data_IF_449216154391
#
_entry.id   IF_449216154391
#
_cell.length_a   1.000
_cell.length_b   1.000
_cell.length_c   1.000
_cell.angle_alpha   90.00
_cell.angle_beta   90.00
_cell.angle_gamma   90.00
#
_symmetry.space_group_name_H-M   'P 1'
#
loop_
_entity.id
_entity.type
_entity.pdbx_description
1 polymer ?
#
# COMPACT_ATOMS: atom_id res chain seq x y z
N UNK A 1 18.12 -16.12 -16.22
CA UNK A 1 19.05 -16.14 -15.47
C UNK A 1 19.84 -14.67 -14.04
N UNK A 2 20.42 -13.96 -15.04
CA UNK A 2 20.84 -12.96 -13.92
C UNK A 2 19.90 -12.03 -13.65
N UNK A 3 18.90 -11.73 -14.57
CA UNK A 3 17.70 -10.86 -14.52
C UNK A 3 16.39 -11.58 -13.42
N UNK A 4 16.58 -12.36 -13.70
CA UNK A 4 15.25 -13.48 -12.97
C UNK A 4 15.93 -13.27 -11.47
N UNK A 5 17.16 -13.53 -11.07
CA UNK A 5 17.52 -13.71 -9.54
C UNK A 5 17.57 -12.36 -8.63
N UNK A 6 17.50 -11.33 -9.66
CA UNK A 6 17.77 -9.91 -9.10
C UNK A 6 16.05 -9.31 -8.77
N UNK A 7 15.36 -10.15 -9.49
CA UNK A 7 13.73 -10.22 -9.42
C UNK A 7 13.45 -10.55 -8.16
N UNK A 8 13.95 -11.94 -8.10
CA UNK A 8 13.45 -12.68 -6.82
C UNK A 8 14.22 -11.76 -5.60
N UNK A 9 15.06 -11.39 -5.52
CA UNK A 9 15.95 -11.12 -4.37
C UNK A 9 15.03 -9.61 -4.12
N UNK A 10 14.68 -8.42 -4.75
CA UNK A 10 13.82 -7.34 -4.55
C UNK A 10 12.16 -7.77 -4.24
N UNK A 11 11.75 -9.50 -4.89
CA UNK A 11 10.59 -10.06 -4.04
C UNK A 11 10.67 -10.30 -2.93
N UNK A 12 11.55 -10.90 -2.56
CA UNK A 12 11.76 -10.57 -1.05
C UNK A 12 12.16 -10.23 -0.12
N UNK A 13 12.90 -8.86 -0.26
CA UNK A 13 13.26 -7.96 0.48
C UNK A 13 11.97 -7.45 0.94
N UNK A 14 10.93 -7.13 -0.33
CA UNK A 14 9.45 -6.74 0.14
C UNK A 14 8.56 -7.43 0.96
N UNK A 15 8.74 -8.82 0.74
CA UNK A 15 8.08 -9.54 1.92
C UNK A 15 8.69 -9.51 3.33
N UNK A 16 10.09 -9.40 3.46
CA UNK A 16 10.45 -9.12 4.78
C UNK A 16 10.36 -7.90 5.53
N UNK A 17 10.43 -6.34 4.69
CA UNK A 17 9.77 -5.67 5.03
C UNK A 17 8.07 -5.85 5.52
N UNK A 18 7.30 -6.24 4.74
CA UNK A 18 5.94 -6.34 4.87
C UNK A 18 5.85 -7.30 6.48
N UNK A 19 6.46 -8.24 6.37
CA UNK A 19 6.33 -8.80 7.76
C UNK A 19 7.46 -8.08 8.98
N UNK A 20 8.47 -7.38 9.00
CA UNK A 20 8.56 -6.63 10.01
C UNK A 20 7.53 -5.72 10.49
N UNK A 21 7.13 -5.09 9.61
CA UNK A 21 5.95 -3.84 9.89
C UNK A 21 4.88 -4.62 10.34
N UNK A 22 4.77 -5.77 9.79
CA UNK A 22 3.26 -6.09 10.78
C UNK A 22 3.86 -6.54 12.08
N UNK A 23 4.92 -7.53 12.60
CA UNK A 23 4.78 -7.66 13.37
C UNK A 23 5.24 -6.89 14.32
N UNK A 24 6.09 -5.03 14.08
CA UNK A 24 5.45 -4.41 14.70
C UNK A 24 4.62 -3.59 15.30
N UNK A 25 3.72 -3.51 14.49
CA UNK A 25 2.40 -3.29 14.70
C UNK A 25 1.77 -3.99 15.74
N UNK A 26 1.97 -5.58 15.91
CA UNK A 26 1.38 -6.50 16.41
C UNK A 26 1.58 -6.76 18.04
N UNK A 27 3.11 -6.70 18.07
CA UNK A 27 3.94 -7.23 19.16
C UNK A 27 4.54 -6.26 20.02
N UNK A 28 4.93 -4.75 19.33
CA UNK A 28 5.59 -3.30 20.24
C UNK A 28 4.57 -2.82 21.43
N UNK A 29 5.40 -2.56 22.53
CA UNK A 29 4.32 -2.26 23.56
C UNK A 29 3.96 -0.60 23.09
N UNK A 30 5.62 -0.03 22.80
CA UNK A 30 5.40 1.46 22.72
C UNK A 30 4.55 1.86 21.79
N UNK A 31 3.70 3.00 21.95
CA UNK A 31 2.93 3.16 21.05
C UNK A 31 3.69 4.28 19.90
N UNK A 32 4.44 5.10 20.16
CA UNK A 32 5.49 5.15 19.22
C UNK A 32 6.22 4.55 17.88
N UNK A 33 6.30 3.25 18.22
CA UNK A 33 7.02 2.28 17.35
C UNK A 33 5.46 1.98 16.22
N UNK A 34 4.50 1.59 17.40
CA UNK A 34 3.34 0.52 16.42
C UNK A 34 3.07 2.27 15.02
N UNK A 35 2.79 3.40 15.67
CA UNK A 35 3.05 4.73 15.34
C UNK A 35 3.76 5.12 13.84
N UNK A 36 5.07 4.98 14.48
CA UNK A 36 5.89 4.70 13.06
C UNK A 36 5.58 3.59 11.60
N UNK A 37 5.67 2.87 12.28
CA UNK A 37 5.14 1.14 11.16
C UNK A 37 4.08 1.50 10.61
N UNK A 38 2.95 2.40 11.30
CA UNK A 38 2.08 2.56 10.32
C UNK A 38 2.12 3.94 9.44
N UNK A 39 3.27 4.82 10.07
CA UNK A 39 3.03 5.95 8.72
C UNK A 39 4.63 5.47 7.73
N UNK A 40 5.34 4.40 8.39
CA UNK A 40 6.18 4.00 7.00
C UNK A 40 5.04 3.19 6.25
N UNK A 41 4.29 2.09 6.43
CA UNK A 41 3.02 1.33 5.50
C UNK A 41 2.55 2.37 4.66
N UNK A 42 2.19 4.00 5.53
CA UNK A 42 1.59 4.73 4.52
C UNK A 42 2.00 5.63 3.62
N UNK A 43 3.64 5.86 3.92
CA UNK A 43 4.84 6.10 2.66
C UNK A 43 5.16 5.28 1.62
N UNK A 44 5.07 3.70 2.13
CA UNK A 44 5.31 2.92 1.48
C UNK A 44 4.46 3.04 0.04
N UNK A 45 2.55 3.10 0.39
CA UNK A 45 1.87 2.70 -0.44
C UNK A 45 1.37 4.39 -1.04
N UNK A 46 1.76 5.05 -0.46
CA UNK A 46 2.17 6.39 -1.19
C UNK A 46 2.87 6.32 -2.39
N UNK A 47 4.43 6.17 -1.98
CA UNK A 47 5.56 5.74 -3.20
C UNK A 47 5.59 4.96 -4.22
N UNK A 48 4.92 3.33 -3.58
CA UNK A 48 4.41 2.59 -4.65
C UNK A 48 3.11 2.44 -5.44
N UNK A 49 2.16 3.77 -5.79
CA UNK A 49 0.99 4.25 -6.53
C UNK A 49 1.60 4.44 -7.48
N UNK A 50 2.40 5.30 -7.44
CA UNK A 50 3.21 6.50 -8.75
C UNK A 50 4.05 5.06 -9.97
N UNK A 51 4.44 3.92 -9.15
CA UNK A 51 5.27 2.95 -9.74
C UNK A 51 4.45 1.48 -9.61
N UNK A 52 4.04 1.46 -10.85
CA UNK A 52 3.67 -0.36 -11.61
C UNK A 52 3.05 -1.19 -10.33
N UNK A 53 1.76 -0.73 -10.14
CA UNK A 53 0.88 -2.11 -9.10
C UNK A 53 1.35 -3.33 -9.81
N UNK A 54 1.60 -3.34 -11.02
CA UNK A 54 2.63 -5.30 -10.68
C UNK A 54 3.86 -5.59 -9.79
N UNK A 55 4.26 -4.53 -9.09
CA UNK A 55 5.17 -4.85 -8.07
C UNK A 55 4.41 -5.09 -6.59
N UNK A 56 3.63 -4.60 -6.70
CA UNK A 56 2.75 -4.66 -4.83
C UNK A 56 1.78 -5.55 -4.74
N UNK A 57 1.26 -6.40 -5.89
CA UNK A 57 0.09 -7.35 -5.61
C UNK A 57 0.04 -8.28 -4.56
N UNK A 58 1.69 -8.62 -4.59
CA UNK A 58 2.28 -9.97 -3.39
C UNK A 58 2.46 -9.35 -1.75
N UNK A 59 2.46 -7.54 -1.91
CA UNK A 59 2.55 -7.22 -0.39
C UNK A 59 1.58 -6.41 0.25
N UNK A 60 0.57 -6.01 -0.64
CA UNK A 60 -0.36 -4.79 -0.76
C UNK A 60 -1.43 -5.24 0.18
N UNK A 61 -2.03 -6.49 0.11
CA UNK A 61 -3.00 -7.69 0.58
C UNK A 61 -1.99 -7.56 2.23
N UNK A 62 -1.09 -7.70 2.61
CA UNK A 62 -0.28 -7.64 4.10
C UNK A 62 -0.78 -6.52 4.56
N UNK A 63 -0.03 -5.46 3.68
CA UNK A 63 -0.23 -4.18 4.09
C UNK A 63 -1.55 -3.49 4.81
N UNK A 64 -2.46 -3.79 3.79
CA UNK A 64 -4.14 -3.43 4.40
C UNK A 64 -4.55 -4.20 5.56
N UNK A 65 -4.31 -5.34 5.09
CA UNK A 65 -4.58 -6.10 6.48
C UNK A 65 -4.01 -5.68 7.59
N UNK A 66 -2.69 -5.34 8.14
CA UNK A 66 -2.11 -4.79 9.00
C UNK A 66 -3.28 -3.30 9.65
N UNK A 67 -3.09 -2.25 8.36
CA UNK A 67 -3.89 -0.85 8.80
C UNK A 67 -5.10 -1.27 9.11
N UNK A 68 -5.97 -2.50 8.42
CA UNK A 68 -7.23 -2.86 9.50
C UNK A 68 -7.14 -3.62 10.42
N UNK A 69 -5.91 -4.22 10.76
CA UNK A 69 -6.28 -5.07 12.31
C UNK A 69 -6.01 -3.09 13.36
N UNK A 70 -4.77 -2.52 12.93
CA UNK A 70 -4.68 -1.44 13.72
C UNK A 70 -5.81 -0.46 13.77
N UNK A 71 -6.76 -0.63 12.99
CA UNK A 71 -8.29 0.50 13.24
C UNK A 71 -8.68 -0.81 14.02
N UNK A 72 -8.84 -1.44 14.15
CA UNK A 72 -10.03 -2.38 14.80
C UNK A 72 -9.34 -3.01 16.49
N UNK A 73 -8.33 -2.82 16.57
CA UNK A 73 -7.59 -3.56 17.58
C UNK A 73 -6.33 -2.87 18.72
N UNK A 74 -5.46 -1.87 17.80
CA UNK A 74 -5.01 -1.03 18.16
C UNK A 74 -4.95 -0.35 19.67
N UNK A 75 -4.88 -0.39 20.99
CA UNK A 75 -5.06 0.74 21.69
C UNK A 75 -5.04 2.01 21.71
N UNK A 76 -4.15 2.59 20.96
CA UNK A 76 -3.69 4.32 20.91
C UNK A 76 -4.32 4.78 19.67
N UNK A 77 -5.34 5.53 20.05
CA UNK A 77 -6.18 6.47 19.25
C UNK A 77 -5.07 7.30 18.11
N UNK A 78 -4.36 7.18 18.26
CA UNK A 78 -3.13 7.86 17.03
C UNK A 78 -3.25 6.91 16.17
N UNK A 79 -2.38 6.13 16.33
CA UNK A 79 -2.48 4.45 15.32
C UNK A 79 -3.29 4.59 14.62
N UNK A 80 -5.00 4.23 15.70
CA UNK A 80 -5.84 4.11 14.91
C UNK A 80 -6.39 5.25 13.65
N UNK A 81 -6.06 6.64 13.90
CA UNK A 81 -6.17 7.90 13.69
C UNK A 81 -5.37 7.65 11.90
N UNK A 82 -4.26 7.58 12.24
CA UNK A 82 -3.49 7.29 10.50
C UNK A 82 -3.24 6.11 10.17
N UNK A 83 -4.14 5.10 10.53
CA UNK A 83 -4.29 4.08 9.83
C UNK A 83 -5.31 3.80 8.96
N UNK A 84 -6.78 4.65 9.55
CA UNK A 84 -7.73 5.24 8.60
C UNK A 84 -7.24 6.17 7.64
N UNK A 85 -6.55 6.85 7.82
CA UNK A 85 -6.59 8.01 6.74
C UNK A 85 -5.48 7.07 5.74
N UNK A 86 -4.94 6.27 6.05
CA UNK A 86 -3.51 5.44 5.17
C UNK A 86 -4.79 4.31 4.48
N UNK A 87 -5.68 4.19 4.58
CA UNK A 87 -6.84 3.41 4.55
C UNK A 87 -7.71 4.24 3.47
N UNK A 88 -8.27 5.46 3.50
CA UNK A 88 -8.77 6.12 3.05
C UNK A 88 -7.66 6.66 1.15
N UNK A 89 -6.46 7.06 1.89
CA UNK A 89 -5.36 7.37 0.47
C UNK A 89 -5.66 6.07 0.05
N UNK A 90 -5.32 5.21 0.58
CA UNK A 90 -5.26 3.62 -0.37
C UNK A 90 -6.18 3.30 -1.17
N UNK A 91 -8.00 3.74 -0.32
CA UNK A 91 -9.12 3.41 -1.66
C UNK A 91 -8.80 4.67 -2.53
N UNK A 92 -8.47 5.87 -2.41
CA UNK A 92 -8.33 6.65 -3.90
C UNK A 92 -7.67 6.44 -4.34
N UNK A 93 -6.30 5.72 -4.07
CA UNK A 93 -5.52 5.18 -4.97
C UNK A 93 -5.96 4.51 -6.32
N UNK A 94 -7.01 3.14 -5.47
CA UNK A 94 -7.02 1.95 -5.71
C UNK A 94 -8.21 2.41 -6.78
N UNK A 95 -9.13 3.19 -6.34
CA UNK A 95 -9.94 4.14 -7.47
C UNK A 95 -9.53 4.68 -9.12
N UNK A 96 -8.42 5.44 -8.66
CA UNK A 96 -7.50 6.02 -10.03
C UNK A 96 -7.32 4.49 -10.77
N UNK A 97 -6.63 3.76 -9.95
CA UNK A 97 -6.28 2.32 -11.36
C UNK A 97 -7.53 1.65 -11.60
N UNK A 98 -8.47 1.17 -10.85
CA UNK A 98 -9.75 0.91 -11.43
C UNK A 98 -10.44 1.32 -12.42
N UNK A 99 -10.68 2.61 -12.35
CA UNK A 99 -11.52 3.54 -13.09
C UNK A 99 -10.38 4.74 -13.65
N UNK A 100 -9.58 4.51 -14.52
CA UNK A 100 -8.47 5.41 -15.13
C UNK A 100 -9.57 6.25 -16.04
N UNK A 101 -8.69 7.44 -15.70
CA UNK A 101 -9.52 8.16 -16.62
C UNK A 101 -10.24 8.13 -18.19
N UNK A 102 -10.24 8.06 -18.67
CA UNK A 102 -11.54 8.06 -20.18
C UNK A 102 -11.12 9.36 -20.83
N UNK A 103 -10.15 9.15 -21.84
CA UNK A 103 -9.58 10.37 -22.74
C UNK A 103 -10.78 10.57 -23.82
N UNK A 104 -12.52 11.07 -23.90
CA UNK A 104 -12.92 10.61 -24.81
C UNK A 104 -12.67 11.53 -25.85
N UNK A 105 -11.84 10.72 -26.91
CA UNK A 105 -11.34 11.18 -28.23
C UNK A 105 -12.85 11.62 -29.25
N UNK A 106 -13.32 12.63 -29.20
CA UNK A 106 -14.43 12.26 -29.92
C UNK A 106 -13.79 12.49 -31.44
N UNK A 107 -13.72 11.24 -32.00
CA UNK A 107 -13.90 10.83 -33.33
C UNK A 107 -14.98 11.34 -34.49
N UNK A 108 -14.98 12.42 -35.10
CA UNK A 108 -15.43 13.15 -35.67
C UNK A 108 -14.86 12.35 -37.48
N UNK A 109 -16.18 11.57 -37.21
CA UNK A 109 -16.02 10.76 -39.15
C UNK A 109 -17.34 11.71 -39.67
N UNK A 110 -16.43 12.29 -40.64
CA UNK A 110 -17.20 12.91 -41.72
C UNK A 110 -17.52 12.22 -42.76
N UNK A 111 -18.81 11.48 -42.77
CA UNK A 111 -19.56 10.50 -43.93
C UNK A 111 -19.30 11.10 -45.33
N UNK A 112 -19.16 11.01 -46.40
CA UNK A 112 -19.63 11.30 -47.73
C UNK A 112 -20.86 11.19 -48.12
#
# INVERSE_FOLDING_TARGET
MRKEEREKGRKEERRKLSSCLTALIKTEREAEVRRAAVHVITQLLRGLCDRTTQVLSEVLLDLYRALRWVVGSDPDDVAVLHAQLALEELDTIMRRFIFPEQKLQKKIVVLP
#
